data_IF_474446285712
#
_entry.id   IF_474446285712
#
_cell.length_a   1.000
_cell.length_b   1.000
_cell.length_c   1.000
_cell.angle_alpha   90.00
_cell.angle_beta   90.00
_cell.angle_gamma   90.00
#
_symmetry.space_group_name_H-M   'P 1'
#
loop_
_entity.id
_entity.type
_entity.pdbx_description
1 polymer ?
#
# COMPACT_ATOMS: atom_id res chain seq x y z
N UNK A 1 -10.24 1.34 11.13
CA UNK A 1 -8.82 0.70 10.48
C UNK A 1 -8.77 2.61 9.82
N UNK A 2 -7.25 2.96 9.66
CA UNK A 2 -7.48 4.52 9.08
C UNK A 2 -6.95 4.44 7.83
N UNK A 3 -8.09 4.73 6.61
CA UNK A 3 -7.57 4.49 5.28
C UNK A 3 -6.81 5.35 4.70
N UNK A 4 -5.49 4.40 4.12
CA UNK A 4 -5.01 4.81 3.07
C UNK A 4 -5.96 5.27 1.61
N UNK A 5 -5.96 6.20 1.57
CA UNK A 5 -6.86 6.34 -0.07
C UNK A 5 -5.87 6.63 -1.23
N UNK A 6 -4.67 7.32 -1.45
CA UNK A 6 -3.97 7.29 -2.22
C UNK A 6 -2.33 7.46 -1.85
N UNK A 7 -1.34 7.50 -2.63
CA UNK A 7 0.14 7.22 -2.14
C UNK A 7 0.46 8.03 -3.38
N UNK A 8 2.40 8.29 -2.85
CA UNK A 8 3.08 9.02 -4.05
C UNK A 8 4.22 8.79 -3.22
N UNK A 9 5.24 8.21 -4.06
CA UNK A 9 6.86 9.25 -3.67
C UNK A 9 7.28 10.17 -3.53
N UNK A 10 7.87 10.64 -2.09
CA UNK A 10 8.41 11.86 -1.87
C UNK A 10 9.13 12.06 -3.09
N UNK A 11 9.13 13.67 -3.24
CA UNK A 11 10.29 14.39 -4.77
C UNK A 11 11.48 14.88 -3.76
N UNK A 12 11.33 14.78 -2.47
CA UNK A 12 12.72 14.97 -1.85
C UNK A 12 13.92 13.78 -2.15
N UNK A 13 13.29 13.13 -2.62
CA UNK A 13 14.63 11.66 -2.97
C UNK A 13 14.87 10.92 -1.51
N UNK A 14 14.57 11.08 -0.35
CA UNK A 14 14.82 10.33 0.61
C UNK A 14 14.27 8.91 0.74
N UNK A 15 13.30 8.46 -0.16
CA UNK A 15 12.81 6.65 -0.03
C UNK A 15 11.48 7.32 1.26
N UNK A 16 11.32 8.63 1.19
CA UNK A 16 9.83 8.69 1.73
C UNK A 16 8.61 8.71 0.41
N UNK A 17 7.64 7.86 1.42
CA UNK A 17 6.17 8.30 0.89
C UNK A 17 5.42 9.14 1.21
N UNK A 18 4.66 9.82 0.28
CA UNK A 18 3.72 10.62 0.85
C UNK A 18 2.37 9.75 0.84
N UNK A 19 1.03 9.98 1.89
CA UNK A 19 -0.27 9.06 1.90
C UNK A 19 -0.66 10.02 2.23
N UNK A 20 -2.16 9.90 1.05
CA UNK A 20 -3.50 10.78 1.55
C UNK A 20 -4.15 9.67 2.45
N UNK A 21 -4.74 10.81 3.61
CA UNK A 21 -5.56 9.42 4.34
C UNK A 21 -6.29 10.72 4.94
N UNK A 22 -7.68 9.82 5.33
CA UNK A 22 -8.61 10.68 6.71
C UNK A 22 -8.44 11.86 7.18
N UNK A 23 -7.42 12.37 7.84
CA UNK A 23 -6.76 13.11 8.55
C UNK A 23 -6.07 13.89 8.01
N UNK A 24 -5.19 13.74 6.65
CA UNK A 24 -4.74 14.83 6.02
C UNK A 24 -4.13 13.88 5.36
N UNK A 25 -2.79 14.53 4.85
CA UNK A 25 -1.50 13.91 4.47
C UNK A 25 -0.21 13.81 5.30
N UNK A 26 -0.02 12.78 5.05
CA UNK A 26 1.00 12.14 6.12
C UNK A 26 2.17 11.92 5.26
N UNK A 27 3.61 11.95 5.75
CA UNK A 27 4.97 11.81 5.14
C UNK A 27 5.49 10.49 6.14
N UNK A 28 5.60 9.40 5.25
CA UNK A 28 6.11 8.28 5.77
C UNK A 28 7.38 7.96 5.48
N UNK A 29 8.52 7.97 6.13
CA UNK A 29 10.03 7.25 6.06
C UNK A 29 10.29 6.08 5.85
N UNK A 30 11.47 5.86 5.87
CA UNK A 30 12.08 4.15 5.60
C UNK A 30 12.04 3.50 6.91
N UNK A 31 12.52 4.26 7.52
CA UNK A 31 12.37 3.94 9.19
C UNK A 31 10.66 3.67 9.67
N UNK A 32 9.81 3.49 8.90
CA UNK A 32 8.91 3.39 9.32
C UNK A 32 7.96 4.25 10.41
N UNK A 33 8.82 4.96 10.23
CA UNK A 33 8.14 6.48 11.13
C UNK A 33 7.14 7.32 10.08
N UNK A 34 5.80 7.65 10.82
CA UNK A 34 5.12 8.71 9.70
C UNK A 34 4.60 9.85 10.47
N UNK A 35 4.35 11.13 9.47
CA UNK A 35 4.41 12.45 10.26
C UNK A 35 3.18 12.56 9.57
N UNK A 36 1.88 13.25 9.50
CA UNK A 36 1.02 14.38 9.14
C UNK A 36 2.04 16.02 9.12
N UNK A 37 1.93 16.03 8.00
CA UNK A 37 2.67 16.92 6.95
C UNK A 37 2.08 18.55 6.70
N UNK A 38 0.60 18.39 7.20
CA UNK A 38 -0.22 19.03 6.23
C UNK A 38 -1.06 19.94 7.10
N UNK A 39 -1.36 21.43 6.98
CA UNK A 39 -2.39 22.10 7.09
C UNK A 39 -2.75 22.43 5.79
N UNK A 40 -4.11 21.42 5.08
CA UNK A 40 -5.19 22.08 5.44
C UNK A 40 -5.88 21.03 6.48
N UNK A 41 -6.81 21.01 7.15
CA UNK A 41 -8.02 20.58 7.64
C UNK A 41 -8.61 20.19 6.84
N UNK A 42 -8.06 18.85 5.60
CA UNK A 42 -8.94 18.29 4.71
C UNK A 42 -8.61 16.85 4.45
N UNK A 43 -9.30 15.71 4.28
CA UNK A 43 -9.14 14.47 4.10
C UNK A 43 -8.49 14.79 2.61
N UNK A 44 -7.37 13.78 2.29
CA UNK A 44 -6.73 13.97 1.00
C UNK A 44 -6.86 11.96 0.55
N UNK A 45 -7.76 12.28 -0.81
CA UNK A 45 -8.37 11.41 -1.58
C UNK A 45 -7.37 10.99 -2.86
N UNK A 46 -6.91 12.21 -3.11
CA UNK A 46 -5.62 11.18 -4.00
C UNK A 46 -4.40 12.38 -4.11
N UNK A 47 -3.74 11.83 -4.42
CA UNK A 47 -2.51 12.26 -4.99
C UNK A 47 -1.94 11.97 -6.07
N UNK A 48 -1.36 12.77 -6.84
CA UNK A 48 -0.70 12.32 -8.21
C UNK A 48 0.67 13.54 -8.46
N UNK A 49 1.50 12.88 -8.98
CA UNK A 49 2.69 13.21 -9.23
C UNK A 49 3.03 13.78 -10.79
N UNK A 50 3.47 14.66 -10.78
CA UNK A 50 3.83 15.17 -12.49
C UNK A 50 4.95 13.70 -13.52
N UNK A 51 4.55 13.01 -14.09
CA UNK A 51 6.15 12.83 -14.48
C UNK A 51 7.04 13.40 -14.95
N UNK A 52 6.05 14.66 -15.40
CA UNK A 52 7.53 15.71 -16.35
C UNK A 52 7.76 16.90 -15.29
N UNK A 53 7.70 16.74 -14.05
CA UNK A 53 8.27 17.43 -12.86
C UNK A 53 8.16 16.93 -11.23
N UNK A 54 8.99 15.87 -11.56
CA UNK A 54 8.61 15.30 -9.97
C UNK A 54 8.53 16.18 -8.83
N UNK A 55 8.36 17.34 -9.11
CA UNK A 55 8.49 18.47 -7.76
C UNK A 55 7.06 19.32 -7.77
N UNK A 56 6.69 18.93 -8.82
CA UNK A 56 5.05 19.22 -8.99
C UNK A 56 4.07 17.91 -8.11
N UNK A 57 3.60 18.41 -6.95
CA UNK A 57 2.58 16.92 -6.55
C UNK A 57 1.44 17.88 -7.05
N UNK A 58 0.52 17.22 -7.06
CA UNK A 58 -0.98 17.81 -7.16
C UNK A 58 -1.59 16.92 -5.79
N UNK A 59 -2.47 17.64 -4.74
CA UNK A 59 -3.60 16.83 -3.95
C UNK A 59 -4.65 17.53 -4.41
N UNK A 60 -6.28 16.52 -4.20
CA UNK A 60 -7.21 16.97 -4.29
C UNK A 60 -7.64 16.22 -2.73
N UNK A 61 -8.97 16.61 -1.96
CA UNK A 61 -9.35 16.37 -1.32
C UNK A 61 -10.97 16.58 -0.55
N UNK A 62 -10.95 16.80 0.86
CA UNK A 62 -12.42 16.85 0.95
C UNK A 62 -12.65 17.51 2.28
N UNK A 63 -12.82 18.67 2.63
CA UNK A 63 -12.53 18.87 3.77
C UNK A 63 -13.85 18.59 4.96
N UNK A 64 -14.01 19.34 6.00
CA UNK A 64 -14.73 18.67 7.22
C UNK A 64 -16.51 18.92 7.12
N UNK A 65 -16.84 19.98 6.24
CA UNK A 65 -17.96 19.69 5.30
C UNK A 65 -18.29 19.18 4.48
N UNK A 66 -17.57 18.44 3.84
CA UNK A 66 -17.92 17.33 2.79
C UNK A 66 -17.74 18.37 1.69
N UNK A 67 -17.02 19.55 1.63
CA UNK A 67 -17.09 20.58 0.34
C UNK A 67 -15.27 20.03 -0.43
N UNK A 68 -15.09 20.21 -1.90
CA UNK A 68 -14.06 20.14 -2.41
C UNK A 68 -12.78 20.95 -1.25
N UNK A 69 -11.72 20.44 -0.97
CA UNK A 69 -10.45 21.21 -0.77
C UNK A 69 -9.65 21.85 -1.75
N UNK A 70 -10.24 21.62 -2.96
CA UNK A 70 -9.50 21.83 -4.46
C UNK A 70 -8.32 21.39 -4.16
N UNK A 71 -7.82 21.63 -6.29
CA UNK A 71 -6.52 20.88 -6.07
C UNK A 71 -5.61 21.65 -5.70
N UNK A 72 -4.57 21.14 -4.81
CA UNK A 72 -2.99 21.95 -4.41
C UNK A 72 -2.05 21.41 -4.60
N UNK A 73 -1.39 22.39 -5.23
CA UNK A 73 -0.02 22.05 -5.49
C UNK A 73 1.15 22.65 -4.75
N UNK A 74 1.56 21.26 -4.70
CA UNK A 74 2.93 21.48 -3.54
C UNK A 74 4.07 22.15 -4.68
N UNK A 75 4.62 23.53 -3.48
CA UNK A 75 6.02 24.05 -3.91
C UNK A 75 7.19 23.91 -3.44
N UNK A 76 8.05 22.87 -4.00
CA UNK A 76 9.43 22.64 -3.02
C UNK A 76 10.13 23.37 -2.14
N UNK A 77 10.15 24.81 -3.18
CA UNK A 77 11.06 25.73 -2.55
C UNK A 77 11.09 26.07 -1.21
N UNK A 78 9.14 26.51 -1.55
CA UNK A 78 8.36 26.78 -0.21
C UNK A 78 7.91 25.83 0.92
N UNK A 79 7.72 24.41 0.90
CA UNK A 79 7.70 23.33 1.12
C UNK A 79 6.11 23.82 1.37
N UNK A 80 5.21 24.71 0.68
CA UNK A 80 4.10 24.96 1.11
C UNK A 80 3.28 24.32 -0.13
N UNK A 81 1.77 23.94 0.22
CA UNK A 81 0.80 23.74 -0.38
C UNK A 81 -0.02 25.33 -0.99
N UNK A 82 0.02 25.04 -2.00
CA UNK A 82 -0.97 26.33 -2.55
C UNK A 82 -2.38 25.95 -3.16
N UNK A 83 -3.68 26.49 -3.06
CA UNK A 83 -4.77 25.95 -3.64
C UNK A 83 -4.89 27.02 -4.80
N UNK A 84 -5.13 26.04 -5.88
CA UNK A 84 -5.65 26.35 -7.52
C UNK A 84 -6.84 26.94 -7.06
N UNK A 85 -7.03 28.10 -7.70
CA UNK A 85 -8.53 29.06 -7.46
C UNK A 85 -9.31 28.57 -8.50
N UNK A 86 -10.11 28.56 -7.94
CA UNK A 86 -11.62 28.33 -8.28
C UNK A 86 -12.16 26.85 -8.46
N UNK A 87 -11.12 25.92 -7.72
CA UNK A 87 -10.98 24.44 -7.73
C UNK A 87 -11.87 24.02 -6.23
N UNK A 88 -12.23 25.40 -5.04
CA UNK A 88 -12.63 25.15 -3.77
C UNK A 88 -14.09 24.94 -3.87
N UNK A 89 -14.60 24.64 -2.78
CA UNK A 89 -16.21 24.65 -2.32
C UNK A 89 -17.20 23.72 -2.18
N UNK A 90 -18.34 24.31 -2.83
CA UNK A 90 -19.55 22.96 -2.78
C UNK A 90 -19.25 22.63 -4.50
N UNK A 91 -19.00 23.49 -5.45
CA UNK A 91 -19.12 23.11 -6.54
C UNK A 91 -17.66 22.89 -7.58
N UNK A 92 -16.36 22.96 -6.51
CA UNK A 92 -15.08 22.35 -6.44
C UNK A 92 -14.86 21.10 -7.30
N UNK A 93 -13.34 20.50 -7.36
CA UNK A 93 -13.35 19.07 -8.22
C UNK A 93 -13.05 18.23 -6.53
N UNK A 94 -14.13 17.55 -6.84
CA UNK A 94 -14.43 16.58 -5.75
C UNK A 94 -13.92 15.04 -6.10
N UNK A 95 -11.96 14.79 -6.58
CA UNK A 95 -11.77 13.69 -7.57
C UNK A 95 -11.69 12.75 -6.48
N UNK A 96 -12.06 11.65 -7.11
CA UNK A 96 -11.58 10.71 -6.16
C UNK A 96 -10.15 9.28 -7.10
N UNK A 97 -9.68 9.65 -7.86
CA UNK A 97 -8.59 9.62 -8.93
C UNK A 97 -8.21 10.55 -9.44
N UNK A 98 -6.92 10.86 -10.14
CA UNK A 98 -6.26 11.45 -10.59
C UNK A 98 -5.02 10.74 -11.08
N UNK A 99 -4.87 11.40 -12.59
CA UNK A 99 -3.66 11.12 -13.33
C UNK A 99 -3.11 12.58 -14.49
N UNK A 100 -2.00 12.44 -14.14
CA UNK A 100 -1.29 13.73 -14.87
C UNK A 100 -0.25 12.57 -16.48
N UNK A 101 -0.68 13.24 -17.09
CA UNK A 101 -0.44 12.68 -18.96
C UNK A 101 1.59 12.73 -18.73
N UNK A 102 2.07 11.89 -19.30
CA UNK A 102 3.23 12.05 -19.18
C UNK A 102 4.23 12.64 -20.70
N UNK A 103 3.13 12.76 -21.58
CA UNK A 103 3.30 13.42 -22.49
C UNK A 103 2.80 15.30 -22.16
N UNK A 104 2.78 15.35 -21.70
CA UNK A 104 1.80 17.25 -21.24
C UNK A 104 1.19 17.15 -20.03
N UNK A 105 2.04 17.91 -18.74
CA UNK A 105 1.52 17.79 -17.81
C UNK A 105 0.56 18.68 -17.73
N UNK A 106 0.02 19.79 -18.56
CA UNK A 106 -1.65 20.22 -18.44
C UNK A 106 -2.14 19.48 -18.64
N UNK A 107 -1.93 18.55 -19.34
CA UNK A 107 -2.91 17.11 -19.85
C UNK A 107 -3.32 16.51 -18.60
N UNK A 108 -4.62 16.38 -18.00
CA UNK A 108 -5.25 15.17 -16.81
C UNK A 108 -6.52 14.37 -17.06
N UNK A 109 -6.54 13.08 -16.29
CA UNK A 109 -7.85 12.87 -16.48
C UNK A 109 -8.31 12.51 -14.63
N UNK A 110 -9.33 12.50 -14.16
CA UNK A 110 -10.15 12.73 -13.23
C UNK A 110 -11.33 11.67 -12.77
N UNK A 111 -11.58 11.45 -11.89
CA UNK A 111 -12.88 10.94 -11.57
C UNK A 111 -13.54 11.59 -10.24
N UNK A 112 -14.56 12.21 -10.96
CA UNK A 112 -15.67 12.17 -9.42
C UNK A 112 -16.61 11.55 -9.79
N UNK A 113 -17.61 11.58 -10.67
CA UNK A 113 -19.07 11.16 -11.10
C UNK A 113 -18.87 10.01 -12.18
N UNK A 114 -18.15 10.51 -13.02
CA UNK A 114 -17.69 9.72 -14.32
C UNK A 114 -15.86 10.39 -14.69
N UNK A 115 -15.04 10.03 -16.02
CA UNK A 115 -14.12 10.45 -16.09
C UNK A 115 -14.38 12.07 -16.78
N UNK A 116 -13.27 12.39 -16.42
CA UNK A 116 -13.47 14.16 -16.85
C UNK A 116 -12.03 14.23 -17.24
N UNK A 117 -11.95 15.01 -18.41
CA UNK A 117 -10.11 15.56 -18.90
C UNK A 117 -10.02 16.89 -18.83
N UNK A 118 -8.99 17.58 -18.07
CA UNK A 118 -8.48 18.61 -17.95
C UNK A 118 -7.35 18.82 -19.31
N UNK A 119 -7.02 19.89 -19.58
CA UNK A 119 -5.65 20.46 -20.76
C UNK A 119 -5.25 21.46 -20.11
N UNK A 120 -5.91 22.26 -18.82
CA UNK A 120 -5.24 23.51 -18.76
C UNK A 120 -4.91 23.45 -17.35
N UNK A 121 -4.32 22.09 -16.56
CA UNK A 121 -3.68 22.04 -15.70
C UNK A 121 -4.28 21.91 -14.15
N UNK A 122 -5.54 21.44 -14.48
CA UNK A 122 -6.76 21.10 -13.52
C UNK A 122 -7.32 22.39 -13.53
N UNK A 123 -7.53 23.69 -13.69
CA UNK A 123 -8.40 24.25 -14.14
C UNK A 123 -9.76 24.36 -14.19
N UNK A 124 -10.26 23.88 -15.30
CA UNK A 124 -11.28 23.10 -15.84
C UNK A 124 -11.20 21.86 -16.24
N UNK A 125 -12.66 21.30 -16.09
CA UNK A 125 -12.89 19.65 -16.49
C UNK A 125 -14.02 19.85 -17.49
N UNK A 126 -13.78 18.65 -18.46
CA UNK A 126 -15.05 18.56 -19.38
C UNK A 126 -15.16 16.78 -18.59
N UNK A 127 -16.61 16.45 -18.86
CA UNK A 127 -16.48 15.00 -18.48
C UNK A 127 -17.02 14.28 -19.75
N UNK A 128 -16.59 12.59 -19.81
CA UNK A 128 -16.51 12.29 -21.05
C UNK A 128 -17.83 11.46 -20.80
N UNK A 129 -18.42 11.52 -22.47
CA UNK A 129 -20.14 11.16 -22.12
C UNK A 129 -20.27 9.76 -22.46
N UNK A 130 -19.21 9.47 -22.49
CA UNK A 130 -19.05 7.66 -23.01
C UNK A 130 -18.24 7.18 -21.99
N UNK A 131 -17.43 7.54 -20.50
CA UNK A 131 -16.99 7.11 -19.88
C UNK A 131 -17.75 5.49 -19.20
N UNK A 132 -16.99 4.15 -19.01
CA UNK A 132 -17.40 3.50 -18.44
C UNK A 132 -18.32 3.82 -17.26
N UNK A 133 -19.06 3.14 -17.10
CA UNK A 133 -20.11 3.06 -15.64
C UNK A 133 -19.07 2.17 -14.45
N UNK A 134 -19.08 2.88 -13.34
CA UNK A 134 -18.41 2.26 -12.22
C UNK A 134 -16.91 2.04 -12.25
N UNK A 135 -16.07 3.56 -12.58
CA UNK A 135 -14.80 3.50 -12.89
C UNK A 135 -14.47 3.52 -11.39
N UNK A 136 -13.03 2.94 -11.05
CA UNK A 136 -12.47 3.07 -9.61
C UNK A 136 -11.21 3.32 -10.31
N UNK A 137 -10.27 3.75 -11.20
CA UNK A 137 -9.28 4.30 -11.09
C UNK A 137 -9.29 4.90 -12.89
N UNK A 138 -8.06 5.80 -13.34
CA UNK A 138 -8.37 6.15 -14.68
C UNK A 138 -6.59 6.54 -14.75
N UNK A 139 -6.29 6.34 -15.78
CA UNK A 139 -5.02 6.50 -16.19
C UNK A 139 -4.71 7.05 -17.77
N UNK A 140 -3.71 8.23 -17.80
CA UNK A 140 -3.75 8.42 -19.18
C UNK A 140 -2.29 7.71 -19.65
N UNK A 141 -2.21 7.51 -20.57
CA UNK A 141 -0.88 6.61 -21.94
C UNK A 141 0.47 7.32 -21.26
N UNK A 142 1.48 6.68 -21.44
CA UNK A 142 2.73 7.67 -21.82
C UNK A 142 3.04 7.78 -22.87
N UNK A 143 2.34 7.29 -24.04
CA UNK A 143 3.22 7.08 -25.24
C UNK A 143 2.15 7.64 -26.36
N UNK A 144 0.80 7.46 -26.02
CA UNK A 144 -0.27 7.88 -26.71
C UNK A 144 -1.35 9.15 -26.42
N UNK A 145 -1.12 10.57 -26.82
CA UNK A 145 -1.97 11.50 -26.16
C UNK A 145 -3.37 11.32 -26.43
N UNK A 146 -3.93 10.47 -27.21
CA UNK A 146 -5.48 9.82 -27.38
C UNK A 146 -5.93 8.28 -26.28
N UNK A 147 -5.22 7.70 -26.07
CA UNK A 147 -5.57 6.72 -25.36
C UNK A 147 -5.58 7.01 -23.65
N UNK A 148 -6.89 6.36 -23.12
CA UNK A 148 -6.93 6.46 -22.21
C UNK A 148 -7.38 4.97 -21.22
N UNK A 149 -6.95 4.58 -20.55
CA UNK A 149 -7.03 3.27 -19.15
C UNK A 149 -8.35 3.94 -18.28
N UNK A 150 -9.30 3.02 -17.98
CA UNK A 150 -10.41 3.04 -16.79
C UNK A 150 -10.53 1.96 -16.35
N UNK A 151 -9.58 1.80 -15.45
CA UNK A 151 -10.26 0.54 -14.13
C UNK A 151 -11.64 0.68 -13.55
N UNK A 152 -12.27 -0.36 -14.39
CA UNK A 152 -13.73 -0.33 -13.76
C UNK A 152 -14.26 -1.76 -13.04
N UNK A 153 -15.14 -2.29 -12.59
CA UNK A 153 -15.52 -3.48 -11.53
C UNK A 153 -16.35 -4.34 -12.97
N UNK A 154 -16.45 -3.96 -13.46
CA UNK A 154 -16.57 -5.08 -14.88
C UNK A 154 -15.39 -4.99 -16.02
N UNK A 155 -13.83 -4.92 -15.07
CA UNK A 155 -12.43 -4.86 -15.69
C UNK A 155 -11.90 -3.71 -16.45
N UNK A 156 -10.90 -4.22 -16.87
CA UNK A 156 -10.07 -3.10 -17.32
C UNK A 156 -10.42 -2.70 -19.14
N UNK A 157 -10.61 -1.28 -19.01
CA UNK A 157 -11.01 -0.70 -20.50
C UNK A 157 -10.13 -0.09 -20.78
N UNK A 158 -10.20 0.15 -22.19
CA UNK A 158 -9.47 0.97 -22.68
C UNK A 158 -9.86 1.94 -24.09
N UNK A 159 -9.65 3.42 -24.48
CA UNK A 159 -9.85 4.12 -25.28
C UNK A 159 -8.98 4.29 -26.19
N UNK A 160 -8.98 4.59 -27.09
CA UNK A 160 -8.01 4.99 -28.01
C UNK A 160 -8.10 6.45 -28.86
N UNK A 161 -9.27 7.11 -28.73
CA UNK A 161 -10.18 8.26 -29.34
C UNK A 161 -10.65 9.65 -28.14
N UNK A 162 -9.71 9.43 -27.42
CA UNK A 162 -9.82 10.60 -26.02
C UNK A 162 -11.18 9.84 -25.56
N UNK A 163 -11.89 9.27 -25.40
CA UNK A 163 -12.48 8.68 -24.22
C UNK A 163 -13.91 8.71 -25.27
N UNK A 164 -14.03 8.76 -26.78
CA UNK A 164 -15.20 8.26 -27.00
C UNK A 164 -16.06 7.15 -27.21
N UNK A 165 -14.97 6.53 -27.71
CA UNK A 165 -15.66 5.21 -27.30
C UNK A 165 -14.22 4.16 -26.55
N UNK A 166 -14.98 3.09 -26.10
CA UNK A 166 -14.58 2.23 -24.94
C UNK A 166 -14.38 0.60 -25.66
N UNK A 167 -13.10 -0.16 -25.14
CA UNK A 167 -13.39 -1.37 -25.46
C UNK A 167 -12.24 -1.94 -24.57
N UNK A 168 -12.50 -3.22 -24.09
CA UNK A 168 -12.21 -4.31 -23.32
C UNK A 168 -10.15 -4.38 -23.64
N UNK A 169 -9.63 -4.42 -22.64
CA UNK A 169 -8.04 -4.04 -22.45
C UNK A 169 -7.29 -5.46 -22.41
N UNK A 170 -8.14 -5.92 -20.79
CA UNK A 170 -7.56 -7.00 -20.40
C UNK A 170 -8.92 -8.41 -20.79
N UNK A 171 -8.07 -9.59 -20.87
CA UNK A 171 -9.22 -10.46 -21.04
C UNK A 171 -10.37 -10.80 -19.81
N UNK A 172 -11.57 -11.03 -20.02
CA UNK A 172 -12.27 -11.25 -18.46
C UNK A 172 -12.84 -10.21 -17.63
N UNK A 173 -13.97 -10.47 -17.51
CA UNK A 173 -14.68 -9.28 -16.82
C UNK A 173 -14.67 -9.52 -15.10
N UNK A 174 -13.48 -9.91 -14.71
CA UNK A 174 -12.60 -9.26 -13.19
C UNK A 174 -12.60 -7.93 -12.75
N UNK A 175 -13.18 -7.44 -11.60
CA UNK A 175 -12.79 -6.01 -11.53
C UNK A 175 -11.24 -5.80 -11.12
N UNK A 176 -11.14 -4.32 -12.21
CA UNK A 176 -10.04 -3.86 -12.37
C UNK A 176 -9.99 -2.54 -11.24
N UNK A 177 -9.39 -2.93 -10.36
CA UNK A 177 -9.14 -2.02 -9.06
C UNK A 177 -8.48 -0.76 -9.25
N UNK A 178 -6.81 -1.15 -9.89
CA UNK A 178 -5.39 0.27 -10.44
C UNK A 178 -5.44 -0.08 -11.73
N UNK A 179 -5.03 1.32 -12.32
CA UNK A 179 -4.70 0.99 -13.67
C UNK A 179 -3.22 2.51 -13.60
N UNK A 180 -2.23 2.34 -14.03
CA UNK A 180 -1.16 3.32 -13.87
C UNK A 180 -0.18 3.37 -14.95
N UNK A 181 0.13 4.51 -15.70
CA UNK A 181 1.18 4.31 -17.01
C UNK A 181 2.32 4.63 -16.20
N UNK A 182 3.06 3.50 -16.80
CA UNK A 182 4.94 3.25 -16.13
C UNK A 182 5.73 4.26 -16.79
N UNK A 183 6.59 4.28 -16.31
CA UNK A 183 8.10 4.62 -17.23
C UNK A 183 8.09 3.39 -18.24
N UNK A 184 9.25 3.76 -19.47
CA UNK A 184 9.05 3.18 -20.28
C UNK A 184 8.18 2.56 -21.63
N UNK A 185 7.05 3.31 -21.41
CA UNK A 185 5.85 3.16 -22.26
C UNK A 185 5.52 1.89 -21.78
N UNK A 186 5.27 2.15 -20.52
CA UNK A 186 4.72 0.13 -19.82
C UNK A 186 3.17 1.20 -19.04
N UNK A 187 2.22 0.05 -18.71
CA UNK A 187 1.45 0.66 -18.09
C UNK A 187 1.09 -1.20 -17.16
N UNK A 188 0.33 -0.37 -16.10
CA UNK A 188 0.14 -1.62 -15.14
C UNK A 188 -1.04 -1.58 -14.53
N UNK A 189 -1.99 -3.10 -14.43
CA UNK A 189 -2.89 -2.88 -13.87
C UNK A 189 -3.43 -3.86 -12.47
N UNK A 190 -4.09 -4.05 -11.77
CA UNK A 190 -4.63 -4.65 -10.84
C UNK A 190 -5.73 -5.65 -11.45
N UNK A 191 -5.72 -6.70 -11.42
CA UNK A 191 -7.28 -7.35 -11.93
C UNK A 191 -7.30 -8.49 -10.39
N UNK A 192 -8.94 -7.94 -10.14
CA UNK A 192 -9.06 -8.95 -8.35
C UNK A 192 -8.98 -10.47 -9.18
N UNK A 193 -8.73 -11.29 -8.24
CA UNK A 193 -8.00 -12.49 -7.84
C UNK A 193 -6.99 -13.05 -8.60
N UNK A 194 -6.75 -12.16 -9.89
CA UNK A 194 -5.61 -12.32 -11.18
C UNK A 194 -4.41 -12.01 -10.52
N UNK A 195 -4.17 -10.68 -9.89
CA UNK A 195 -3.09 -9.99 -9.22
C UNK A 195 -2.74 -8.80 -9.98
N UNK A 196 -1.38 -8.40 -10.33
CA UNK A 196 -0.82 -7.23 -10.90
C UNK A 196 -0.53 -7.96 -12.39
N UNK A 197 -1.34 -7.33 -13.58
CA UNK A 197 -0.92 -7.57 -14.73
C UNK A 197 -0.01 -6.42 -15.49
N UNK A 198 0.72 -6.28 -16.54
CA UNK A 198 1.71 -5.14 -16.82
C UNK A 198 1.60 -5.50 -18.91
N UNK A 199 1.89 -4.53 -19.22
CA UNK A 199 1.87 -4.70 -20.56
C UNK A 199 3.02 -3.75 -21.34
N UNK A 200 3.24 -3.69 -22.22
CA UNK A 200 4.10 -2.45 -23.11
C UNK A 200 2.63 -1.67 -23.99
N UNK A 201 2.31 -0.19 -24.28
CA UNK A 201 1.76 0.51 -23.85
C UNK A 201 1.17 -0.02 -25.55
N UNK A 202 1.92 0.03 -26.25
CA UNK A 202 1.76 -0.04 -27.95
C UNK A 202 1.35 -1.49 -28.29
N UNK A 203 1.47 -2.54 -27.43
CA UNK A 203 1.03 -3.92 -27.83
C UNK A 203 -0.34 -4.38 -27.45
N UNK A 204 -0.25 -3.61 -25.92
CA UNK A 204 -1.32 -4.31 -24.84
C UNK A 204 -1.05 -6.01 -24.87
N UNK A 205 0.07 -6.24 -25.22
CA UNK A 205 0.18 -7.93 -24.96
C UNK A 205 0.42 -7.78 -23.20
N UNK A 206 -0.74 -7.65 -22.58
CA UNK A 206 -0.67 -8.27 -20.95
C UNK A 206 -0.30 -9.79 -20.29
N UNK A 207 0.54 -9.40 -19.56
CA UNK A 207 1.43 -10.61 -18.41
C UNK A 207 1.10 -10.56 -17.38
N UNK A 208 0.85 -11.54 -16.35
CA UNK A 208 0.50 -11.49 -15.10
C UNK A 208 2.26 -11.89 -14.55
N UNK A 209 2.17 -10.55 -13.86
CA UNK A 209 3.65 -10.08 -13.22
C UNK A 209 4.09 -10.85 -11.81
N UNK A 210 2.80 -10.59 -10.85
CA UNK A 210 2.64 -10.21 -9.78
C UNK A 210 0.97 -11.54 -9.05
N UNK A 211 1.15 -12.01 -8.61
CA UNK A 211 0.26 -12.80 -7.68
C UNK A 211 0.49 -13.41 -6.34
N UNK A 212 -0.59 -14.20 -5.79
CA UNK A 212 -0.79 -13.99 -4.04
C UNK A 212 -1.03 -13.38 -3.34
N UNK A 213 -1.65 -12.45 -3.49
CA UNK A 213 -2.42 -11.62 -2.98
C UNK A 213 -3.78 -11.79 -2.18
N UNK A 214 -3.71 -12.90 -1.73
CA UNK A 214 -4.50 -13.87 -0.35
C UNK A 214 -6.47 -12.84 -0.44
N UNK A 215 -6.90 -12.81 -1.92
CA UNK A 215 -8.18 -12.14 -2.11
C UNK A 215 -8.53 -10.57 -1.64
N UNK A 216 -7.32 -9.95 -1.92
CA UNK A 216 -7.18 -8.78 -1.60
C UNK A 216 -7.25 -7.87 -2.64
N UNK A 217 -7.43 -6.73 -2.87
CA UNK A 217 -7.40 -5.62 -3.90
C UNK A 217 -6.58 -4.55 -3.75
N UNK A 218 -5.87 -4.00 -4.66
CA UNK A 218 -4.72 -2.89 -4.63
C UNK A 218 -5.68 -1.69 -5.08
N UNK A 219 -5.28 -0.60 -3.86
CA UNK A 219 -6.18 0.44 -3.98
C UNK A 219 -5.36 1.90 -4.79
N UNK A 220 -4.22 1.72 -4.20
CA UNK A 220 -3.13 2.74 -5.54
C UNK A 220 -2.32 2.16 -5.44
N UNK A 221 -1.47 2.07 -6.52
CA UNK A 221 0.31 1.53 -7.13
C UNK A 221 0.79 2.60 -8.11
N UNK A 222 2.27 3.23 -7.48
CA UNK A 222 3.20 3.86 -8.05
C UNK A 222 4.27 3.64 -8.35
N UNK A 223 5.20 4.15 -8.85
CA UNK A 223 6.31 3.52 -9.83
C UNK A 223 7.20 4.56 -8.85
N UNK A 224 8.65 4.09 -8.61
CA UNK A 224 9.28 5.21 -8.06
C UNK A 224 10.19 5.35 -9.51
N UNK A 225 9.91 7.14 -9.56
CA UNK A 225 10.34 7.42 -10.86
C UNK A 225 12.19 7.47 -10.74
N UNK A 226 13.21 7.35 -9.99
CA UNK A 226 14.53 7.03 -9.72
C UNK A 226 14.19 5.54 -9.73
N UNK A 227 14.21 4.97 -9.49
CA UNK A 227 13.68 3.18 -9.66
C UNK A 227 12.77 2.48 -10.64
N UNK A 228 12.39 2.68 -11.83
CA UNK A 228 11.43 1.73 -12.30
C UNK A 228 11.05 0.45 -12.07
N UNK A 229 11.85 -0.32 -11.09
CA UNK A 229 11.56 -1.74 -10.86
C UNK A 229 11.06 -1.79 -9.38
N UNK A 230 11.25 -0.13 -8.69
CA UNK A 230 11.01 -0.40 -7.43
C UNK A 230 9.33 -0.01 -7.38
N UNK A 231 8.32 -0.61 -7.06
CA UNK A 231 7.06 0.07 -6.85
C UNK A 231 6.16 -0.03 -5.41
N UNK A 232 5.55 0.64 -5.44
CA UNK A 232 4.72 0.78 -4.25
C UNK A 232 2.83 1.21 -3.99
N UNK A 233 2.46 -0.32 -3.38
CA UNK A 233 1.21 -0.22 -3.49
C UNK A 233 0.26 0.07 -1.93
N UNK A 234 -0.46 0.45 -2.12
CA UNK A 234 -1.78 -0.02 -0.86
C UNK A 234 -2.92 -0.93 -1.12
N UNK A 235 -2.87 -2.38 -0.28
CA UNK A 235 -4.00 -2.66 -0.35
C UNK A 235 -5.35 -2.24 0.26
N UNK A 236 -6.64 -3.16 0.03
CA UNK A 236 -7.66 -2.61 1.03
C UNK A 236 -7.69 -2.69 2.64
N UNK A 237 -6.19 -2.94 3.29
CA UNK A 237 -6.58 -3.24 4.15
C UNK A 237 -5.71 -2.08 4.91
N UNK A 238 -5.01 -0.84 3.77
CA UNK A 238 -4.78 0.18 4.14
C UNK A 238 -2.84 -0.25 4.10
N UNK A 239 -2.59 -1.38 4.21
CA UNK A 239 -1.21 -2.38 4.46
C UNK A 239 -0.35 -1.32 2.99
N UNK A 240 0.93 -1.21 3.22
CA UNK A 240 1.47 -0.41 2.09
C UNK A 240 2.55 -1.89 1.83
N UNK A 241 2.56 -1.86 0.31
CA UNK A 241 3.45 -2.60 0.06
C UNK A 241 4.58 -2.19 -1.00
N UNK A 242 5.77 -2.94 -0.69
CA UNK A 242 6.87 -2.47 -1.57
C UNK A 242 7.50 -3.82 -2.86
N UNK A 243 7.69 -3.61 -4.13
CA UNK A 243 8.27 -4.30 -4.47
C UNK A 243 9.80 -3.64 -4.84
N UNK A 244 10.54 -4.40 -5.69
CA UNK A 244 11.47 -4.04 -5.98
C UNK A 244 12.33 -4.99 -7.28
N UNK A 245 11.43 -5.36 -7.83
CA UNK A 245 11.75 -6.59 -8.26
C UNK A 245 10.53 -6.31 -9.96
N UNK A 246 9.93 -5.24 -10.43
CA UNK A 246 9.07 -5.10 -10.67
C UNK A 246 7.37 -5.06 -10.87
N UNK A 247 7.73 -5.69 -9.35
CA UNK A 247 5.92 -6.20 -9.12
C UNK A 247 6.00 -7.62 -8.83
N UNK A 248 6.82 -8.27 -9.08
CA UNK A 248 6.93 -10.00 -8.99
C UNK A 248 6.42 -10.31 -7.85
N UNK A 249 7.85 -9.92 -7.09
CA UNK A 249 7.77 -9.99 -5.40
C UNK A 249 7.24 -8.74 -4.54
N UNK A 250 6.56 -8.98 -3.35
CA UNK A 250 5.88 -7.98 -2.37
C UNK A 250 6.52 -8.13 -1.35
N UNK A 251 6.85 -6.88 -0.33
CA UNK A 251 7.41 -6.70 0.76
C UNK A 251 6.00 -6.00 1.30
N UNK A 252 5.38 -6.00 2.53
CA UNK A 252 4.41 -4.97 3.33
C UNK A 252 5.58 -4.64 4.57
N UNK A 253 4.92 -3.35 4.43
CA UNK A 253 5.89 -2.40 5.72
C UNK A 253 5.40 -2.46 7.23
N UNK A 254 4.00 -3.76 7.31
CA UNK A 254 4.19 -4.54 8.09
C UNK A 254 4.75 -5.79 8.77
N UNK A 255 5.90 -6.40 7.80
CA UNK A 255 6.93 -6.67 7.50
C UNK A 255 8.77 -6.24 7.53
N UNK A 256 8.88 -6.77 8.73
CA UNK A 256 10.26 -5.67 8.62
C UNK A 256 11.19 -6.55 7.29
N UNK A 257 12.16 -5.42 6.87
CA UNK A 257 13.32 -6.12 5.87
C UNK A 257 13.48 -7.67 6.35
N UNK A 258 13.32 -8.16 7.65
CA UNK A 258 13.87 -9.51 7.85
C UNK A 258 12.71 -10.46 7.37
N UNK A 259 12.11 -10.04 6.70
CA UNK A 259 11.05 -11.12 6.10
C UNK A 259 11.41 -11.94 4.63
N UNK A 260 12.70 -11.92 4.58
CA UNK A 260 13.50 -12.20 2.97
C UNK A 260 12.66 -13.76 3.00
N UNK A 261 12.19 -14.51 1.96
CA UNK A 261 12.16 -15.79 1.50
C UNK A 261 13.11 -16.67 2.09
N UNK A 262 14.22 -16.37 2.40
CA UNK A 262 15.60 -17.18 2.46
C UNK A 262 15.83 -17.61 4.39
N UNK A 263 15.36 -16.21 4.39
CA UNK A 263 15.56 -15.51 5.95
C UNK A 263 14.40 -16.21 6.81
N UNK A 264 13.28 -16.79 6.13
CA UNK A 264 12.16 -17.20 6.92
C UNK A 264 12.43 -18.48 6.57
N UNK A 265 12.90 -18.97 5.62
CA UNK A 265 13.48 -20.43 5.92
C UNK A 265 14.26 -20.90 6.70
N UNK A 266 15.44 -20.27 6.84
CA UNK A 266 16.22 -20.45 8.02
C UNK A 266 16.12 -20.45 9.11
N UNK A 267 15.02 -19.22 9.26
CA UNK A 267 14.51 -19.29 10.80
C UNK A 267 13.29 -20.18 11.01
N UNK A 268 12.84 -21.22 10.31
CA UNK A 268 11.81 -22.23 10.27
C UNK A 268 12.75 -23.21 11.19
N UNK A 269 14.14 -23.43 10.45
CA UNK A 269 14.68 -25.04 11.46
C UNK A 269 15.15 -24.10 12.21
N UNK A 270 15.56 -22.95 12.62
CA UNK A 270 15.87 -22.52 13.64
C UNK A 270 14.80 -22.90 14.95
N UNK A 271 13.71 -22.34 14.84
CA UNK A 271 12.26 -22.35 15.51
C UNK A 271 11.82 -23.59 15.59
N UNK A 272 11.76 -24.46 14.39
CA UNK A 272 12.20 -26.03 15.10
C UNK A 272 12.81 -26.87 16.34
N UNK A 273 14.00 -26.17 15.57
CA UNK A 273 15.21 -26.98 16.49
C UNK A 273 15.25 -26.61 18.08
N UNK A 274 14.42 -25.26 18.64
CA UNK A 274 15.31 -24.45 19.42
C UNK A 274 13.88 -24.15 20.15
N UNK A 275 12.14 -24.08 19.45
CA UNK A 275 11.68 -23.22 20.36
C UNK A 275 10.27 -24.41 20.06
N UNK A 276 9.58 -25.49 18.86
CA UNK A 276 8.98 -25.82 19.06
C UNK A 276 8.69 -26.63 19.90
N UNK A 277 9.60 -27.42 20.74
CA UNK A 277 9.63 -28.26 21.94
C UNK A 277 8.55 -27.65 23.01
N UNK A 278 8.65 -26.63 23.16
CA UNK A 278 7.58 -25.96 24.47
C UNK A 278 6.28 -25.41 23.36
N UNK A 279 6.89 -24.51 22.19
CA UNK A 279 5.57 -24.00 21.03
C UNK A 279 4.68 -24.91 20.73
N UNK A 280 5.20 -25.48 20.69
CA UNK A 280 4.75 -26.56 18.96
C UNK A 280 5.08 -26.34 17.85
N UNK A 281 4.32 -27.22 16.79
CA UNK A 281 5.21 -27.25 15.38
C UNK A 281 4.10 -26.14 14.81
N UNK A 282 5.04 -24.86 14.33
CA UNK A 282 3.66 -23.62 13.64
C UNK A 282 3.30 -22.69 14.37
N UNK A 283 4.23 -22.68 16.11
CA UNK A 283 3.82 -21.85 17.16
C UNK A 283 2.25 -21.89 17.49
N UNK A 284 1.60 -23.45 17.71
CA UNK A 284 0.20 -23.54 18.72
C UNK A 284 0.39 -23.20 19.70
N UNK A 285 1.35 -23.06 20.91
CA UNK A 285 1.31 -22.89 22.32
C UNK A 285 1.09 -24.40 22.62
N UNK A 286 0.82 -24.64 23.98
CA UNK A 286 0.61 -25.65 25.04
C UNK A 286 -0.99 -25.94 25.23
N UNK A 287 -1.65 -24.67 25.26
CA UNK A 287 -2.70 -24.22 25.47
C UNK A 287 -3.37 -23.44 24.90
N UNK A 288 -3.75 -23.59 23.54
CA UNK A 288 -4.42 -22.85 22.68
C UNK A 288 -5.76 -21.74 23.00
N UNK A 289 -6.41 -22.77 23.99
CA UNK A 289 -7.74 -22.43 24.08
C UNK A 289 -7.75 -21.50 25.54
N UNK A 290 -6.70 -22.00 26.51
CA UNK A 290 -6.30 -20.96 27.36
C UNK A 290 -5.20 -20.53 27.56
N UNK A 291 -5.59 -18.95 27.70
CA UNK A 291 -3.97 -18.26 27.38
C UNK A 291 -3.75 -17.94 28.85
N UNK A 292 -4.70 -18.27 29.96
CA UNK A 292 -4.32 -18.00 31.50
C UNK A 292 -3.73 -19.40 31.96
N UNK A 293 -3.36 -20.56 30.94
CA UNK A 293 -3.01 -21.92 31.49
C UNK A 293 -1.52 -21.61 32.28
N UNK A 294 -1.43 -22.35 33.59
CA UNK A 294 -0.39 -22.28 34.09
C UNK A 294 0.54 -23.82 34.33
N UNK A 295 1.20 -23.65 34.38
CA UNK A 295 2.30 -24.79 35.25
C UNK A 295 3.25 -24.56 36.73
N UNK A 296 3.91 -25.61 37.24
CA UNK A 296 4.64 -25.17 38.25
C UNK A 296 5.44 -24.19 38.25
N UNK A 297 6.12 -23.48 36.86
CA UNK A 297 7.30 -22.66 36.55
C UNK A 297 6.49 -20.98 36.05
N UNK A 298 5.13 -21.28 35.89
CA UNK A 298 4.67 -20.07 35.63
C UNK A 298 3.47 -19.89 34.32
N UNK A 299 3.32 -19.52 33.68
CA UNK A 299 2.53 -19.48 32.41
C UNK A 299 2.99 -20.27 31.85
N UNK A 300 1.78 -21.49 31.01
CA UNK A 300 2.48 -22.10 29.70
C UNK A 300 2.81 -21.78 28.04
N UNK A 301 3.27 -21.71 27.79
CA UNK A 301 4.21 -21.20 26.40
C UNK A 301 2.94 -20.89 25.63
N UNK A 302 3.07 -19.51 25.51
CA UNK A 302 1.75 -19.19 24.32
C UNK A 302 1.96 -19.62 23.13
N UNK A 303 0.51 -19.46 22.26
CA UNK A 303 0.66 -19.37 20.62
C UNK A 303 1.68 -18.60 20.01
N UNK A 304 2.49 -18.73 19.30
CA UNK A 304 3.28 -17.64 18.81
C UNK A 304 2.66 -17.84 17.41
N UNK A 305 1.68 -18.40 16.97
CA UNK A 305 1.25 -18.13 15.39
C UNK A 305 -0.12 -17.41 15.64
N UNK A 306 -1.30 -16.92 14.48
CA UNK A 306 -2.31 -16.12 14.54
C UNK A 306 -3.18 -16.38 15.82
N UNK A 307 -3.51 -17.81 16.19
CA UNK A 307 -4.22 -17.85 17.44
C UNK A 307 -3.99 -16.87 19.00
N UNK A 308 -2.77 -16.46 19.15
CA UNK A 308 -3.06 -15.79 20.63
C UNK A 308 -1.51 -14.98 20.60
N UNK A 309 -1.30 -14.38 21.39
CA UNK A 309 -0.54 -13.65 21.66
C UNK A 309 0.63 -12.22 21.45
N UNK A 310 1.23 -13.66 20.65
CA UNK A 310 2.53 -13.12 20.07
C UNK A 310 2.49 -11.98 19.54
N UNK A 311 1.47 -11.61 18.77
CA UNK A 311 1.12 -10.27 17.55
C UNK A 311 0.84 -8.65 18.60
N UNK A 312 0.07 -9.26 20.04
CA UNK A 312 -0.05 -8.15 20.73
C UNK A 312 1.43 -7.50 21.23
N UNK A 313 2.26 -8.45 20.83
CA UNK A 313 3.88 -7.53 20.90
C UNK A 313 4.76 -6.69 20.51
N UNK A 314 6.03 -5.76 20.62
CA UNK A 314 6.01 -5.03 19.28
C UNK A 314 7.22 -6.19 19.26
N UNK A 315 7.94 -5.89 17.92
CA UNK A 315 9.14 -6.58 17.81
C UNK A 315 10.08 -6.63 18.08
N UNK A 316 10.69 -5.20 18.87
CA UNK A 316 11.90 -5.22 20.28
C UNK A 316 11.39 -5.93 21.66
N UNK A 317 10.10 -5.88 21.72
CA UNK A 317 9.66 -7.02 23.00
C UNK A 317 9.84 -8.50 22.15
N UNK A 318 9.19 -8.97 21.12
CA UNK A 318 9.33 -10.36 21.21
C UNK A 318 10.93 -10.70 20.53
N UNK A 319 11.64 -9.81 20.10
CA UNK A 319 13.13 -9.91 20.41
C UNK A 319 13.67 -10.01 21.57
N UNK A 320 13.60 -8.89 22.72
CA UNK A 320 13.84 -9.05 24.43
C UNK A 320 13.43 -10.46 25.09
N UNK A 321 11.91 -11.03 24.50
CA UNK A 321 11.77 -12.15 25.46
C UNK A 321 12.46 -13.58 24.62
N UNK A 322 12.76 -13.53 23.74
CA UNK A 322 13.71 -14.53 22.84
C UNK A 322 15.37 -14.74 23.45
N UNK A 323 15.53 -13.13 23.65
CA UNK A 323 17.27 -12.85 24.13
C UNK A 323 17.44 -12.75 25.24
N UNK A 324 16.36 -12.27 26.41
CA UNK A 324 16.63 -12.53 27.89
C UNK A 324 16.00 -13.77 28.53
N UNK A 325 15.24 -13.93 27.89
CA UNK A 325 13.99 -14.87 28.38
C UNK A 325 13.29 -14.21 28.80
N UNK A 326 12.13 -15.11 29.84
CA UNK A 326 10.30 -14.91 30.15
C UNK A 326 10.88 -14.67 31.27
N UNK A 327 10.04 -13.82 31.85
CA UNK A 327 10.14 -13.61 33.85
C UNK A 327 8.88 -14.05 33.95
N UNK A 328 7.93 -14.34 33.17
CA UNK A 328 6.67 -15.17 33.45
C UNK A 328 6.45 -16.45 33.44
N UNK A 329 7.32 -17.09 32.71
CA UNK A 329 8.02 -18.75 33.15
C UNK A 329 9.52 -18.92 33.20
N UNK A 330 9.76 -19.92 34.24
CA UNK A 330 11.35 -20.03 33.75
C UNK A 330 11.95 -21.02 32.82
N UNK A 331 10.74 -21.76 32.43
CA UNK A 331 11.22 -22.65 31.05
C UNK A 331 11.32 -21.71 30.23
N UNK A 332 11.54 -20.52 29.67
CA UNK A 332 11.55 -19.88 28.82
C UNK A 332 13.00 -18.93 29.12
N UNK A 333 13.82 -19.47 28.67
CA UNK A 333 15.59 -19.13 29.27
C UNK A 333 15.54 -18.02 28.36
N UNK A 334 16.81 -17.24 28.51
CA UNK A 334 17.35 -16.66 27.85
C UNK A 334 18.30 -17.17 26.73
N UNK A 335 18.49 -16.95 25.23
CA UNK A 335 19.01 -17.49 24.10
C UNK A 335 19.90 -16.73 23.51
N UNK A 336 20.45 -15.35 24.58
CA UNK A 336 21.42 -14.81 23.79
C UNK A 336 23.00 -15.60 23.92
N UNK A 337 22.62 -16.48 24.73
CA UNK A 337 24.12 -17.32 24.67
C UNK A 337 24.37 -18.11 23.61
N UNK A 338 23.10 -18.57 23.09
CA UNK A 338 22.87 -20.16 21.99
C UNK A 338 22.53 -19.44 20.83
N UNK A 339 21.92 -18.02 20.24
CA UNK A 339 21.64 -17.97 19.08
C UNK A 339 22.13 -16.34 18.44
N UNK A 340 22.52 -16.15 17.85
CA UNK A 340 23.18 -14.73 17.57
C UNK A 340 21.84 -14.05 17.07
N UNK A 341 22.05 -12.56 17.05
CA UNK A 341 20.88 -11.25 16.97
C UNK A 341 20.60 -12.06 15.10
N UNK A 342 21.09 -12.57 14.24
CA UNK A 342 20.85 -12.66 13.59
C UNK A 342 19.80 -13.78 13.25
N UNK A 343 19.93 -14.84 13.86
CA UNK A 343 19.77 -15.73 14.37
C UNK A 343 18.15 -15.82 14.97
N UNK A 344 17.82 -14.96 16.19
CA UNK A 344 16.87 -14.48 16.55
C UNK A 344 15.97 -14.01 15.89
N UNK A 345 16.77 -13.20 14.81
CA UNK A 345 15.29 -11.73 13.78
C UNK A 345 14.92 -13.11 12.66
N UNK A 346 15.91 -14.31 12.08
CA UNK A 346 15.27 -15.39 11.56
C UNK A 346 14.02 -15.73 12.23
N UNK A 347 14.18 -16.12 13.31
CA UNK A 347 12.88 -16.93 14.34
C UNK A 347 11.79 -16.18 14.57
N UNK A 348 12.08 -15.11 14.28
CA UNK A 348 10.95 -13.75 14.53
C UNK A 348 10.59 -13.67 13.52
N UNK A 349 11.27 -13.51 11.84
CA UNK A 349 10.78 -13.81 10.99
C UNK A 349 9.96 -14.79 10.22
N UNK A 350 10.23 -16.30 10.77
CA UNK A 350 9.45 -17.40 10.33
C UNK A 350 8.05 -16.75 11.67
N UNK A 351 8.05 -16.93 12.66
CA UNK A 351 7.41 -16.65 13.54
C UNK A 351 5.79 -15.95 12.94
N UNK A 352 6.51 -14.20 12.70
CA UNK A 352 5.55 -13.80 11.72
C UNK A 352 4.83 -14.22 10.49
N UNK A 353 5.82 -14.88 9.89
CA UNK A 353 4.76 -15.61 8.40
C UNK A 353 4.05 -16.14 8.51
N UNK A 354 3.95 -16.82 9.92
CA UNK A 354 2.55 -17.85 10.36
C UNK A 354 1.54 -16.43 10.77
N UNK A 355 1.67 -15.08 10.72
CA UNK A 355 0.57 -14.14 10.96
C UNK A 355 -0.27 -14.07 9.57
N UNK A 356 -1.29 -13.69 10.11
CA UNK A 356 -2.35 -13.36 9.06
C UNK A 356 -2.26 -11.44 8.91
N UNK A 357 -1.92 -11.26 7.99
CA UNK A 357 -2.03 -9.17 7.49
C UNK A 357 -2.82 -8.54 8.81
N UNK A 358 -3.89 -9.68 9.31
CA UNK A 358 -4.46 -8.65 10.27
C UNK A 358 -3.43 -8.51 11.96
N UNK A 359 -3.34 -9.84 11.94
CA UNK A 359 -2.63 -9.80 13.08
C UNK A 359 -1.13 -8.87 12.91
N UNK A 360 -0.42 -8.76 11.54
CA UNK A 360 0.63 -7.96 11.64
C UNK A 360 0.24 -6.54 11.37
N UNK A 361 -1.15 -6.19 10.71
CA UNK A 361 -1.34 -4.96 11.01
C UNK A 361 -1.65 -4.44 12.63
N UNK A 362 -2.06 -4.97 13.28
CA UNK A 362 -2.53 -5.18 14.66
C UNK A 362 -1.33 -5.41 15.67
N UNK A 363 -0.20 -5.34 15.16
CA UNK A 363 1.45 -5.93 16.31
C UNK A 363 1.46 -4.83 17.18
N UNK A 364 1.92 -5.23 18.46
CA UNK A 364 1.85 -4.05 19.53
C UNK A 364 0.95 -3.39 19.89
N UNK A 365 1.72 -2.30 20.13
CA UNK A 365 0.20 -1.07 20.20
C UNK A 365 -0.63 -0.57 19.64
N UNK A 366 -0.95 -1.37 18.57
CA UNK A 366 -1.78 -1.45 17.43
C UNK A 366 -2.86 -2.29 17.81
N UNK A 367 -2.59 -3.80 18.77
CA UNK A 367 -3.53 -4.74 18.61
C UNK A 367 -4.87 -3.90 19.69
N UNK A 368 -4.50 -2.95 20.40
CA UNK A 368 -5.54 -2.46 21.49
C UNK A 368 -6.84 -1.99 20.49
N UNK A 369 -6.26 -0.97 19.18
CA UNK A 369 -7.47 -0.38 18.57
C UNK A 369 -7.64 -2.00 17.73
N UNK A 370 -7.25 -2.98 17.99
CA UNK A 370 -8.43 -4.20 16.36
C UNK A 370 -8.95 -5.08 17.83
N UNK A 371 -8.42 -4.81 18.83
CA UNK A 371 -9.43 -5.77 19.75
C UNK A 371 -11.13 -5.18 20.08
N UNK A 372 -11.63 -3.91 19.56
CA UNK A 372 -12.58 -3.65 19.84
C UNK A 372 -13.47 -3.45 17.99
N UNK A 373 -12.97 -4.25 17.17
CA UNK A 373 -13.50 -3.93 15.88
C UNK A 373 -14.21 -5.37 14.97
#
# INVERSE_FOLDING_TARGET
MQSVFSLAVDPAGDGALLLGTGYGLLRATPDGMAQVITPPRAAITGIATDPNDPARLLLNGIDATGAAAGLLIFDQKTARWTATPGTQGENGSKLTSLSISRLDGERMAGIDKTIQLSTDGGLSWEPLATAPEETLAVALSGTSPSRIFAATVGGLMVSEDNGQSWQQSYPGDAPATVVTSLSGGRVAAYIYRTGLVMADEETLDWQVVGSGFQDRYLRALVEDPSSPETLYAVADTGAILLSRDGGATWISFEGSDLATPDRIAAGKVLYDDNCASCHGAGGIGEAPDDPEARDEFGFKAPALNDAMHAWHHSDAGLRATIHEGSPRNERMAAWQEVLSDEEIDSILAYVKSTWSIRSLACQGARHMACLGQ
#
